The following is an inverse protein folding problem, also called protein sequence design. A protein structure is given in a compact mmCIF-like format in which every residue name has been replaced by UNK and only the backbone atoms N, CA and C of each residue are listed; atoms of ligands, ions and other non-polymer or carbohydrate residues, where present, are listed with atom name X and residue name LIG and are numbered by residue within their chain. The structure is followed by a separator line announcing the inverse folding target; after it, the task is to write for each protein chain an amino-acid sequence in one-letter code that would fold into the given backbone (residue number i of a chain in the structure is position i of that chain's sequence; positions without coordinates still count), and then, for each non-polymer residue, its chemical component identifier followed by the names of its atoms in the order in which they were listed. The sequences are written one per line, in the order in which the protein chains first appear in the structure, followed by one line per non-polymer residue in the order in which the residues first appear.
data_IF_603290782937
#
_entry.id   IF_603290782937
#
_cell.length_a   1.000
_cell.length_b   1.000
_cell.length_c   1.000
_cell.angle_alpha   90.00
_cell.angle_beta   90.00
_cell.angle_gamma   90.00
#
_symmetry.space_group_name_H-M   'P 1'
#
loop_
_entity.id
_entity.type
_entity.pdbx_description
1 polymer ?
#
# COMPACT_ATOMS: atom_id res chain seq x y z
N UNK A 1 -0.54 25.25 -5.12
CA UNK A 1 -1.80 24.63 -4.75
C UNK A 1 -1.05 22.78 -4.00
N UNK A 2 -0.61 22.80 -2.94
CA UNK A 2 -0.50 21.18 -2.00
C UNK A 2 -1.68 20.50 -2.63
N UNK A 3 -1.36 19.20 -3.07
CA UNK A 3 -2.38 18.22 -3.55
C UNK A 3 -2.74 17.60 -1.98
N UNK A 4 -4.55 18.12 -1.31
CA UNK A 4 -4.98 17.38 -0.36
C UNK A 4 -4.85 15.53 -0.71
N UNK A 5 -3.99 14.73 0.17
CA UNK A 5 -4.09 13.69 -0.04
C UNK A 5 -5.12 13.16 0.84
N UNK A 6 -5.84 11.94 0.57
CA UNK A 6 -6.83 10.96 1.28
C UNK A 6 -7.00 9.78 0.94
N UNK A 7 -7.47 9.09 2.10
CA UNK A 7 -7.44 8.08 2.38
C UNK A 7 -7.91 7.07 0.99
N UNK A 8 -7.26 5.83 0.92
CA UNK A 8 -8.04 5.08 -0.30
C UNK A 8 -7.72 5.93 -1.73
N UNK A 9 -6.85 6.90 -1.46
CA UNK A 9 -6.36 7.68 -3.04
C UNK A 9 -5.35 6.75 -3.31
N UNK A 10 -5.23 6.52 -4.85
CA UNK A 10 -4.02 5.66 -5.45
C UNK A 10 -3.00 6.36 -5.53
N UNK A 11 -1.60 5.98 -5.54
CA UNK A 11 -0.52 6.62 -6.09
C UNK A 11 0.64 5.51 -6.82
N UNK A 12 0.85 6.76 -7.53
CA UNK A 12 2.33 5.19 -7.87
C UNK A 12 3.28 5.68 -7.27
N UNK A 13 4.17 4.72 -7.23
CA UNK A 13 5.57 5.02 -6.50
C UNK A 13 7.01 4.29 -6.74
N UNK A 14 7.51 4.52 -6.64
CA UNK A 14 9.15 3.62 -7.23
C UNK A 14 9.45 3.08 -5.58
N UNK A 15 9.81 1.40 -5.38
CA UNK A 15 10.39 0.87 -3.92
C UNK A 15 11.60 1.35 -4.14
N UNK A 16 12.11 2.08 -3.54
CA UNK A 16 13.77 2.43 -3.05
C UNK A 16 14.40 2.02 -1.63
N UNK A 17 13.71 0.86 -0.80
CA UNK A 17 14.55 0.14 0.22
C UNK A 17 13.33 -0.88 0.44
N UNK A 18 13.98 -2.26 0.85
CA UNK A 18 13.43 -3.34 1.63
C UNK A 18 14.58 -3.38 3.06
N UNK A 19 14.09 -2.57 3.67
CA UNK A 19 14.86 -3.18 5.46
C UNK A 19 14.37 -4.81 5.61
N UNK A 20 15.00 -5.44 5.82
CA UNK A 20 14.93 -6.99 5.87
C UNK A 20 13.62 -7.69 5.84
N UNK A 21 13.96 -8.08 4.14
CA UNK A 21 12.61 -8.69 3.81
C UNK A 21 12.04 -9.58 4.63
N UNK A 22 10.49 -9.91 4.99
CA UNK A 22 9.72 -10.53 5.39
C UNK A 22 9.59 -10.36 6.96
N UNK A 23 10.51 -9.46 7.54
CA UNK A 23 10.44 -8.50 8.82
C UNK A 23 9.46 -7.09 8.96
N UNK A 24 9.71 -6.47 8.17
CA UNK A 24 9.26 -4.82 8.41
C UNK A 24 8.12 -4.29 7.52
N UNK A 25 9.02 -4.68 6.05
CA UNK A 25 8.05 -3.58 5.22
C UNK A 25 9.09 -3.19 4.03
N UNK A 26 8.57 -2.42 3.02
CA UNK A 26 8.94 -1.88 1.58
C UNK A 26 8.71 -0.29 2.10
N UNK A 27 10.12 0.20 1.62
CA UNK A 27 9.52 1.96 1.44
C UNK A 27 9.71 2.64 0.10
N UNK A 28 8.91 3.21 -0.05
CA UNK A 28 8.59 3.61 -1.31
C UNK A 28 8.99 4.92 -1.65
N UNK A 29 9.60 5.86 -2.86
CA UNK A 29 9.23 6.82 -2.76
C UNK A 29 8.15 7.77 -4.06
N UNK A 30 7.88 8.80 -3.43
CA UNK A 30 6.31 8.74 -3.91
C UNK A 30 6.37 10.44 -5.00
N UNK A 31 7.58 10.95 -5.03
CA UNK A 31 8.20 12.40 -5.36
C UNK A 31 7.45 13.38 -4.63
N UNK A 32 6.97 12.60 -3.33
CA UNK A 32 6.14 13.77 -2.42
C UNK A 32 7.23 14.41 -0.91
N UNK A 33 7.56 15.38 -0.33
CA UNK A 33 8.19 15.58 0.28
C UNK A 33 8.17 14.57 1.52
N UNK A 34 7.41 13.91 1.53
CA UNK A 34 7.26 12.68 2.65
C UNK A 34 7.16 11.32 1.63
N UNK A 35 8.23 10.43 2.18
CA UNK A 35 8.12 9.21 1.47
C UNK A 35 6.81 7.59 1.97
N UNK A 36 6.34 7.09 1.39
CA UNK A 36 5.74 5.62 1.77
C UNK A 36 6.22 4.42 2.23
N UNK A 37 5.14 3.72 3.13
CA UNK A 37 5.82 2.56 3.62
C UNK A 37 4.43 1.66 3.53
N UNK A 38 4.88 0.75 3.18
CA UNK A 38 4.39 -0.62 3.12
C UNK A 38 4.81 -1.58 4.35
N UNK A 39 3.71 -1.83 5.21
CA UNK A 39 3.63 -2.55 6.34
C UNK A 39 4.35 -4.41 5.69
N UNK A 40 4.82 -5.34 6.32
CA UNK A 40 4.96 -6.86 6.15
C UNK A 40 3.74 -7.08 5.61
N UNK A 41 2.64 -6.59 6.65
CA UNK A 41 1.05 -7.25 7.12
C UNK A 41 0.49 -7.20 5.96
N UNK A 42 0.92 -6.86 4.55
CA UNK A 42 0.29 -6.09 3.62
C UNK A 42 0.68 -7.34 2.31
N UNK A 43 1.86 -7.46 2.62
CA UNK A 43 3.06 -7.92 1.65
C UNK A 43 2.69 -9.30 1.77
N UNK A 44 3.19 -10.45 0.63
CA UNK A 44 3.10 -11.68 0.80
C UNK A 44 3.93 -12.18 2.20
N UNK A 45 3.80 -13.80 2.12
CA UNK A 45 4.26 -14.24 2.97
C UNK A 45 6.06 -14.40 2.82
N UNK A 46 5.86 -14.75 1.43
CA UNK A 46 7.16 -14.84 0.98
C UNK A 46 8.05 -13.96 0.32
N UNK A 47 8.89 -13.71 0.83
CA UNK A 47 9.57 -12.33 0.60
C UNK A 47 10.38 -12.37 -0.82
N UNK A 48 10.32 -13.67 -1.45
CA UNK A 48 11.27 -13.44 -2.70
C UNK A 48 9.77 -13.06 -3.91
N UNK A 49 8.61 -12.88 -3.38
CA UNK A 49 7.52 -12.20 -3.89
C UNK A 49 7.44 -10.84 -4.17
N UNK A 50 8.32 -10.08 -2.91
CA UNK A 50 7.93 -8.88 -2.32
C UNK A 50 8.64 -7.78 -4.13
N UNK A 51 7.73 -7.18 -4.49
CA UNK A 51 8.58 -6.06 -5.36
C UNK A 51 9.81 -5.57 -5.05
N UNK A 52 10.42 -5.93 -6.17
CA UNK A 52 12.21 -5.50 -5.78
C UNK A 52 12.55 -3.75 -5.95
N UNK A 53 13.95 -3.55 -5.92
CA UNK A 53 14.03 -1.80 -5.27
C UNK A 53 13.76 -1.23 -7.08
N UNK A 54 13.77 -0.16 -7.41
CA UNK A 54 13.46 0.18 -8.42
C UNK A 54 12.13 0.19 -9.35
N UNK A 55 11.25 -0.77 -8.69
CA UNK A 55 9.69 -1.55 -9.36
C UNK A 55 8.89 -0.55 -8.99
N UNK A 56 8.38 0.07 -10.05
CA UNK A 56 7.06 1.31 -10.11
C UNK A 56 5.72 0.74 -10.28
N UNK A 57 5.15 0.86 -9.45
CA UNK A 57 3.76 0.44 -9.10
C UNK A 57 2.75 1.31 -8.85
N UNK A 58 1.67 0.59 -8.40
CA UNK A 58 0.26 1.68 -7.58
C UNK A 58 0.19 1.50 -5.96
N UNK A 59 0.24 2.34 -5.03
CA UNK A 59 -0.26 2.05 -4.29
C UNK A 59 -1.63 2.75 -3.68
N UNK A 60 -2.10 2.10 -2.60
CA UNK A 60 -3.77 2.95 -1.97
C UNK A 60 -3.18 3.68 -0.74
N UNK A 61 -3.18 4.47 -0.55
CA UNK A 61 -3.40 5.58 0.73
C UNK A 61 -3.79 4.62 2.21
N UNK A 62 -2.92 4.13 2.62
CA UNK A 62 -3.96 3.39 3.80
C UNK A 62 -4.23 3.71 5.15
N UNK A 63 -3.36 4.39 5.78
CA UNK A 63 -2.86 5.24 6.68
C UNK A 63 -1.89 6.40 6.67
N UNK A 64 -2.75 7.77 7.18
CA UNK A 64 -1.70 8.50 7.27
C UNK A 64 -1.96 9.47 9.01
N UNK A 65 -0.96 8.93 9.54
CA UNK A 65 -0.52 9.20 11.51
C UNK A 65 0.20 10.14 11.44
N UNK A 66 0.55 10.63 12.91
CA UNK A 66 1.86 11.53 12.85
C UNK A 66 2.96 11.05 12.80
N UNK A 67 3.09 9.57 11.55
CA UNK A 67 4.55 9.76 11.93
C UNK A 67 4.90 10.11 10.20
N UNK A 68 6.23 10.08 10.29
CA UNK A 68 7.37 10.44 9.13
C UNK A 68 6.85 10.17 7.86
N UNK A 69 6.26 9.05 7.49
CA UNK A 69 5.66 8.39 5.96
C UNK A 69 4.08 8.00 6.20
N UNK A 70 4.01 7.65 4.71
CA UNK A 70 2.63 7.66 4.55
C UNK A 70 2.55 6.20 4.53
N UNK A 71 1.26 5.50 5.33
CA UNK A 71 1.31 4.01 5.39
C UNK A 71 0.70 3.52 4.22
N UNK A 72 0.90 3.16 2.82
CA UNK A 72 0.53 1.86 1.95
C UNK A 72 0.17 1.14 2.05
N UNK A 73 -0.48 0.84 1.13
CA UNK A 73 -1.11 -0.58 0.47
C UNK A 73 -0.39 -1.22 -1.29
N UNK A 74 -0.36 -2.14 -1.35
CA UNK A 74 -0.51 -2.38 -2.87
C UNK A 74 -1.30 -2.40 -3.41
N UNK A 75 -1.72 -1.81 -4.24
CA UNK A 75 -2.38 -2.06 -4.87
C UNK A 75 -3.04 -2.98 -6.26
N UNK A 76 -1.65 -3.72 -6.58
CA UNK A 76 -1.46 -4.55 -7.57
C UNK A 76 -1.65 -5.53 -6.39
N UNK A 77 -2.54 -6.70 -7.06
CA UNK A 77 -2.93 -8.20 -6.31
C UNK A 77 -1.57 -9.06 -5.99
N UNK A 78 -0.58 -9.06 -7.52
CA UNK A 78 0.61 -9.57 -6.96
C UNK A 78 1.62 -9.66 -5.55
N UNK A 79 1.06 -8.31 -5.25
CA UNK A 79 1.96 -7.63 -4.35
C UNK A 79 1.23 -7.84 -2.99
N UNK A 80 -0.05 -8.26 -2.98
CA UNK A 80 -0.53 -8.17 -1.69
C UNK A 80 -0.35 -9.75 -1.01
N UNK A 81 -0.35 -10.02 0.32
CA UNK A 81 -0.53 -11.02 0.83
C UNK A 81 -1.47 -11.91 0.43
N UNK A 82 -1.67 -13.50 0.55
CA UNK A 82 -2.24 -14.17 -0.32
C UNK A 82 -3.90 -14.16 0.22
N UNK A 83 -3.71 -14.35 2.11
CA UNK A 83 -5.14 -14.29 2.20
C UNK A 83 -5.48 -12.60 2.56
N UNK A 84 -5.65 -11.56 1.41
CA UNK A 84 -5.68 -10.31 1.60
C UNK A 84 -7.18 -9.89 2.18
N UNK A 85 -8.25 -11.08 0.82
CA UNK A 85 -9.41 -10.20 1.49
C UNK A 85 -9.94 -10.22 2.50
N UNK A 86 -9.37 -12.38 3.47
CA UNK A 86 -9.64 -12.18 4.47
C UNK A 86 -9.46 -11.66 5.35
N UNK A 87 -8.24 -11.24 5.51
CA UNK A 87 -7.84 -10.23 6.20
C UNK A 87 -7.90 -8.73 6.34
N UNK A 88 -8.80 -8.27 5.32
CA UNK A 88 -9.10 -7.09 5.22
C UNK A 88 -10.64 -6.93 5.80
N UNK A 89 -11.13 -7.75 5.83
CA UNK A 89 -12.45 -8.13 6.38
C UNK A 89 -12.34 -7.87 7.98
N UNK A 90 -11.27 -8.19 8.33
CA UNK A 90 -10.66 -8.23 9.87
C UNK A 90 -10.55 -6.87 10.30
N UNK A 91 -9.90 -6.27 9.40
CA UNK A 91 -9.20 -4.78 9.82
C UNK A 91 -10.33 -3.87 10.37
N UNK A 92 -11.52 -3.76 10.09
CA UNK A 92 -12.38 -3.00 10.95
C UNK A 92 -11.85 -1.36 10.48
N UNK A 93 -11.37 -1.03 9.38
CA UNK A 93 -10.26 0.17 8.89
C UNK A 93 -10.72 1.02 8.20
N UNK A 94 -11.01 2.77 8.55
CA UNK A 94 -11.76 3.60 7.28
C UNK A 94 -11.17 2.73 6.36
N UNK A 95 -10.01 2.66 5.49
CA UNK A 95 -9.24 2.64 4.47
C UNK A 95 -9.35 1.20 3.36
N UNK A 96 -10.03 0.66 4.22
CA UNK A 96 -10.72 -0.73 3.77
C UNK A 96 -12.00 -0.43 3.21
N UNK A 97 -13.14 -0.15 3.70
CA UNK A 97 -14.14 0.39 3.13
C UNK A 97 -14.19 1.39 1.87
N UNK A 98 -13.35 2.18 2.05
CA UNK A 98 -12.78 3.06 1.14
C UNK A 98 -12.33 2.18 -0.34
N UNK A 99 -11.67 1.21 -0.16
CA UNK A 99 -11.01 0.01 -0.70
C UNK A 99 -12.02 -0.61 -1.55
N UNK A 100 -12.95 -1.20 -0.69
CA UNK A 100 -13.72 -2.49 -1.20
C UNK A 100 -15.33 -1.28 -2.23
N UNK A 101 -15.63 -0.21 -1.54
CA UNK A 101 -16.26 1.00 -2.33
C UNK A 101 -15.70 0.97 -3.61
N UNK A 102 -14.38 1.55 -3.63
CA UNK A 102 -13.86 1.33 -5.05
C UNK A 102 -14.01 0.46 -6.01
N UNK A 103 -13.54 -0.84 -5.54
CA UNK A 103 -13.29 -2.24 -6.33
C UNK A 103 -14.81 -2.46 -6.65
N UNK A 104 -16.17 -2.06 -6.07
CA UNK A 104 -17.00 -2.37 -6.78
C UNK A 104 -17.61 -1.22 -7.54
N UNK A 105 -16.95 0.07 -7.49
CA UNK A 105 -17.44 1.03 -8.74
C UNK A 105 -16.89 0.50 -9.47
N UNK A 106 -15.63 0.01 -9.74
CA UNK A 106 -15.04 -0.69 -10.71
C UNK A 106 -15.19 -1.65 -11.67
N UNK A 107 -16.11 -2.76 -10.60
CA UNK A 107 -16.98 -3.75 -11.42
C UNK A 107 -18.07 -3.39 -12.12
N UNK A 108 -18.69 -2.85 -11.98
CA UNK A 108 -19.70 -1.52 -12.74
C UNK A 108 -19.93 -0.92 -13.15
N UNK A 109 -18.45 -0.71 -14.78
CA UNK A 109 -18.31 0.37 -15.37
C UNK A 109 -17.87 -0.83 -16.63
#
# INVERSE_FOLDING_TARGET
MRPRLRLGQRLTGTIVWVPQPGVTGIGVDLGLPVGGFVDVLHLPRDPARWPATGTITGFVIWRMDERPQIRLMPADPAYRREDFTAWLRRQHHPAADVFDAQKQAERHR
#
